data_IF_496159499403
#
_entry.id   IF_496159499403
#
_cell.length_a   1.000
_cell.length_b   1.000
_cell.length_c   1.000
_cell.angle_alpha   90.00
_cell.angle_beta   90.00
_cell.angle_gamma   90.00
#
_symmetry.space_group_name_H-M   'P 1'
#
loop_
_entity.id
_entity.type
_entity.pdbx_description
1 polymer ?
#
# COMPACT_ATOMS: atom_id res chain seq x y z
N UNK A 1 70.48 -28.81 55.44
CA UNK A 1 70.06 -29.70 54.05
C UNK A 1 68.81 -30.44 54.76
N UNK A 2 67.95 -29.79 53.59
CA UNK A 2 67.77 -30.53 52.54
C UNK A 2 66.63 -28.84 51.69
N UNK A 3 66.75 -28.28 50.34
CA UNK A 3 66.14 -27.38 49.51
C UNK A 3 65.34 -28.21 48.67
N UNK A 4 64.37 -27.39 48.57
CA UNK A 4 63.09 -27.92 47.26
C UNK A 4 61.89 -26.60 47.54
N UNK A 5 62.70 -25.88 46.07
CA UNK A 5 61.49 -24.36 46.17
C UNK A 5 60.07 -25.51 45.19
N UNK A 6 58.79 -24.71 45.21
CA UNK A 6 57.68 -25.20 44.77
C UNK A 6 57.13 -23.92 44.70
N UNK A 7 56.75 -22.70 44.09
CA UNK A 7 55.99 -22.34 42.98
C UNK A 7 54.52 -21.60 43.10
N UNK A 8 54.49 -20.55 43.05
CA UNK A 8 53.18 -20.00 43.28
C UNK A 8 52.40 -20.34 42.64
N UNK A 9 50.67 -20.17 43.25
CA UNK A 9 49.65 -20.63 42.28
C UNK A 9 48.65 -19.46 42.14
N UNK A 10 48.88 -18.74 41.27
CA UNK A 10 47.57 -17.36 41.03
C UNK A 10 46.52 -18.32 40.65
N UNK A 11 45.68 -17.76 41.44
CA UNK A 11 43.99 -18.37 41.11
C UNK A 11 43.57 -17.22 40.35
N UNK A 12 43.30 -17.20 38.64
CA UNK A 12 43.08 -16.34 37.99
C UNK A 12 41.17 -16.71 37.80
N UNK A 13 40.59 -15.49 38.02
CA UNK A 13 39.04 -15.80 38.01
C UNK A 13 39.04 -15.41 36.36
N UNK A 14 38.37 -16.92 35.90
CA UNK A 14 37.80 -16.87 34.55
C UNK A 14 36.10 -16.27 34.62
N UNK A 15 36.05 -14.84 34.20
CA UNK A 15 34.73 -14.27 33.96
C UNK A 15 34.76 -14.62 32.00
N UNK A 16 33.99 -15.82 31.73
CA UNK A 16 34.47 -15.92 30.45
C UNK A 16 33.40 -14.54 30.08
N UNK A 17 34.19 -13.49 28.71
CA UNK A 17 32.85 -12.60 28.33
C UNK A 17 31.59 -13.32 27.27
N UNK A 18 30.52 -13.49 27.63
CA UNK A 18 29.44 -13.84 26.49
C UNK A 18 30.08 -12.72 25.37
N UNK A 19 30.29 -13.18 24.46
CA UNK A 19 30.69 -12.21 23.34
C UNK A 19 29.12 -12.63 22.64
N UNK A 20 28.04 -11.57 22.67
CA UNK A 20 26.94 -11.95 22.00
C UNK A 20 27.34 -11.62 20.83
N UNK A 21 27.25 -12.91 19.33
CA UNK A 21 27.54 -12.21 18.40
C UNK A 21 26.35 -11.74 17.27
N UNK A 22 26.42 -9.88 17.09
CA UNK A 22 24.71 -10.00 16.65
C UNK A 22 25.29 -9.95 15.89
N UNK A 23 24.74 -11.20 14.44
CA UNK A 23 24.39 -11.41 13.20
C UNK A 23 23.43 -10.26 13.15
N UNK A 24 24.34 -9.83 11.83
CA UNK A 24 23.80 -8.65 11.09
C UNK A 24 22.12 -9.24 10.22
N UNK A 25 20.85 -8.17 10.74
CA UNK A 25 20.06 -8.87 10.19
C UNK A 25 19.81 -9.32 8.72
N UNK A 26 19.77 -10.27 8.20
CA UNK A 26 19.21 -10.86 6.52
C UNK A 26 18.50 -9.71 6.46
N UNK A 27 19.14 -9.17 4.79
CA UNK A 27 18.30 -8.60 4.48
C UNK A 27 17.58 -9.13 3.84
N UNK A 28 15.88 -9.18 3.92
CA UNK A 28 15.18 -10.13 2.90
C UNK A 28 15.28 -9.66 1.49
N UNK A 29 14.92 -10.53 0.52
CA UNK A 29 15.14 -10.07 -0.96
C UNK A 29 12.71 -10.36 -0.86
N UNK A 30 12.72 -9.29 -0.18
CA UNK A 30 11.28 -9.10 -0.71
C UNK A 30 11.37 -7.92 -1.63
N UNK A 31 10.31 -7.83 -2.24
CA UNK A 31 9.85 -6.27 -2.56
C UNK A 31 8.49 -6.35 -3.38
N UNK A 32 7.83 -4.88 -2.98
CA UNK A 32 6.25 -4.93 -3.15
C UNK A 32 6.13 -3.63 -2.69
N UNK A 33 5.34 -2.60 -3.49
CA UNK A 33 4.66 -1.64 -3.00
C UNK A 33 3.48 -1.41 -3.50
N UNK A 34 2.44 -0.28 -3.07
CA UNK A 34 0.87 -0.48 -3.20
C UNK A 34 1.31 0.06 -4.55
N UNK A 35 -0.10 -0.05 -5.56
CA UNK A 35 -0.26 0.40 -7.00
C UNK A 35 -1.71 1.21 -7.03
N UNK A 36 -2.66 0.88 -5.94
CA UNK A 36 -3.48 1.28 -5.98
C UNK A 36 -4.56 1.17 -4.42
N UNK A 37 -4.83 2.58 -3.96
CA UNK A 37 -4.62 4.01 -4.47
C UNK A 37 -3.01 4.07 -4.37
N UNK A 38 -2.41 5.00 -5.76
CA UNK A 38 -1.25 5.10 -6.01
C UNK A 38 -0.24 5.58 -4.72
N UNK A 39 0.60 4.92 -4.38
CA UNK A 39 1.50 5.26 -3.08
C UNK A 39 2.39 6.40 -3.88
N UNK A 40 3.00 7.15 -3.09
CA UNK A 40 4.16 7.86 -2.87
C UNK A 40 5.07 7.10 -3.99
N UNK A 41 5.64 6.30 -3.57
CA UNK A 41 6.97 5.44 -4.83
C UNK A 41 6.49 4.94 -6.08
N UNK A 42 4.74 4.79 -6.39
CA UNK A 42 4.19 4.06 -7.12
C UNK A 42 3.71 5.56 -8.33
N UNK A 43 3.86 6.44 -7.63
CA UNK A 43 3.66 8.16 -8.46
C UNK A 43 5.21 8.59 -8.93
N UNK A 44 6.16 8.29 -7.88
CA UNK A 44 7.57 8.55 -8.11
C UNK A 44 7.69 7.69 -9.79
N UNK A 45 7.35 6.53 -9.93
CA UNK A 45 7.62 5.36 -11.05
C UNK A 45 6.78 5.70 -12.06
N UNK A 46 5.75 6.29 -11.64
CA UNK A 46 4.86 6.87 -12.99
C UNK A 46 5.23 8.40 -13.57
N UNK A 47 5.96 9.03 -12.71
CA UNK A 47 6.58 10.27 -13.39
C UNK A 47 5.62 11.64 -12.72
N UNK A 48 4.62 11.12 -12.05
CA UNK A 48 3.51 12.00 -11.87
C UNK A 48 4.76 13.08 -10.75
N UNK A 49 5.00 12.57 -10.13
CA UNK A 49 5.96 13.14 -8.90
C UNK A 49 7.57 12.87 -9.30
N UNK A 50 7.94 14.31 -9.42
CA UNK A 50 9.49 14.11 -9.40
C UNK A 50 10.17 13.35 -8.68
N UNK A 51 11.25 12.51 -8.37
CA UNK A 51 11.93 12.23 -7.23
C UNK A 51 13.11 11.32 -7.84
N UNK A 52 14.18 11.40 -6.61
CA UNK A 52 15.23 10.39 -7.23
C UNK A 52 15.08 9.01 -7.55
N UNK A 53 16.34 8.15 -7.09
CA UNK A 53 16.49 6.92 -6.60
C UNK A 53 14.92 6.12 -7.27
N UNK A 54 14.32 6.34 -6.04
CA UNK A 54 13.01 5.63 -5.93
C UNK A 54 12.20 5.49 -7.12
N UNK A 55 11.76 6.08 -8.30
CA UNK A 55 11.35 5.90 -9.42
C UNK A 55 11.89 4.55 -10.29
N UNK A 56 12.85 4.37 -10.16
CA UNK A 56 13.50 3.31 -10.69
C UNK A 56 13.38 2.11 -10.18
N UNK A 57 13.52 1.77 -8.80
CA UNK A 57 12.44 0.73 -7.71
C UNK A 57 11.64 0.70 -6.79
N UNK A 58 10.62 0.92 -7.30
CA UNK A 58 9.26 1.30 -6.32
C UNK A 58 8.74 0.40 -5.33
N UNK A 59 9.38 -1.04 -5.76
CA UNK A 59 9.25 -2.39 -4.49
C UNK A 59 10.08 -2.24 -3.35
N UNK A 60 11.18 -0.98 -3.54
CA UNK A 60 12.42 -1.78 -2.54
C UNK A 60 12.52 -0.55 -1.47
N UNK A 61 11.17 0.01 -1.24
CA UNK A 61 11.61 0.67 -0.02
C UNK A 61 11.38 -0.27 1.54
N UNK A 62 12.35 -0.85 1.74
CA UNK A 62 12.98 -1.38 2.80
C UNK A 62 13.15 -0.94 3.96
N UNK A 63 13.10 -1.54 5.31
CA UNK A 63 13.63 -1.05 6.97
C UNK A 63 13.00 -1.65 7.85
N UNK A 64 14.24 -1.32 8.95
CA UNK A 64 13.70 -2.11 10.15
C UNK A 64 12.16 -2.06 10.53
N UNK A 65 11.13 -3.02 10.97
CA UNK A 65 10.22 -3.15 11.52
C UNK A 65 9.99 -2.20 12.93
N UNK A 66 8.49 -1.40 13.20
CA UNK A 66 7.87 -0.48 13.70
C UNK A 66 8.23 0.95 13.42
N UNK A 67 8.49 1.05 11.82
CA UNK A 67 9.43 2.39 11.58
C UNK A 67 8.19 3.63 11.19
N UNK A 68 7.85 4.70 11.21
CA UNK A 68 6.89 5.49 10.56
C UNK A 68 6.69 6.35 9.86
N UNK A 69 7.80 6.29 9.66
CA UNK A 69 8.82 7.52 7.94
C UNK A 69 7.98 6.43 6.64
N UNK A 70 7.66 7.33 5.51
CA UNK A 70 7.44 6.71 4.28
C UNK A 70 8.36 5.89 3.46
N UNK A 71 9.63 6.70 4.28
CA UNK A 71 10.95 6.09 3.70
C UNK A 71 10.95 5.00 4.20
N UNK A 72 10.76 4.50 5.41
CA UNK A 72 11.43 3.35 5.98
C UNK A 72 12.57 3.28 7.14
N UNK A 73 13.12 4.75 6.70
CA UNK A 73 14.61 5.13 7.36
C UNK A 73 15.13 5.14 6.57
N UNK A 74 15.01 4.88 5.32
CA UNK A 74 16.05 4.32 4.24
C UNK A 74 16.04 6.11 3.89
N UNK A 75 17.33 6.44 3.78
CA UNK A 75 17.86 7.91 3.31
C UNK A 75 17.97 8.17 1.74
N UNK A 76 18.16 7.35 1.24
CA UNK A 76 17.95 7.12 -0.24
C UNK A 76 16.32 7.47 -0.77
N UNK A 77 15.47 7.27 0.07
CA UNK A 77 14.26 7.36 -0.52
C UNK A 77 13.37 8.46 0.41
N UNK A 78 14.70 9.35 1.20
CA UNK A 78 14.28 10.58 1.63
C UNK A 78 13.12 11.67 1.15
N UNK A 79 12.72 11.37 -0.37
CA UNK A 79 11.40 12.08 -1.42
C UNK A 79 10.58 11.41 -0.87
N UNK A 80 9.81 10.41 -0.50
CA UNK A 80 8.96 9.59 0.09
C UNK A 80 8.33 10.82 1.60
N UNK A 81 9.29 11.31 2.23
CA UNK A 81 8.96 11.88 3.62
C UNK A 81 8.65 13.21 3.00
N UNK A 82 8.98 13.87 2.13
CA UNK A 82 8.50 15.20 2.10
C UNK A 82 7.36 15.68 1.56
N UNK A 83 6.57 16.15 2.61
CA UNK A 83 5.29 16.49 2.38
C UNK A 83 4.75 17.68 1.49
N UNK A 84 6.14 18.64 1.00
CA UNK A 84 5.85 19.46 0.25
C UNK A 84 6.13 19.10 -1.38
N UNK A 85 6.37 18.07 -1.44
CA UNK A 85 5.81 17.50 -2.69
C UNK A 85 4.69 17.26 -3.42
N UNK A 86 4.45 17.71 -4.37
CA UNK A 86 2.87 17.80 -5.54
C UNK A 86 2.24 16.67 -5.31
N UNK A 87 2.22 15.54 -4.39
CA UNK A 87 1.81 14.20 -4.27
C UNK A 87 0.30 14.04 -4.46
N UNK A 88 -0.14 13.73 -5.68
CA UNK A 88 -1.71 13.03 -5.98
C UNK A 88 -2.19 12.88 -4.77
N UNK A 89 -3.71 13.31 -4.29
CA UNK A 89 -4.50 12.56 -3.25
C UNK A 89 -5.61 12.30 -4.09
N UNK A 90 -6.04 11.07 -4.09
CA UNK A 90 -7.06 10.05 -4.35
C UNK A 90 -8.17 9.95 -3.84
N UNK A 91 -9.08 10.64 -4.19
CA UNK A 91 -10.35 10.35 -3.56
C UNK A 91 -11.04 9.20 -3.48
N UNK A 92 -11.44 8.76 -2.27
CA UNK A 92 -11.95 7.10 -1.43
C UNK A 92 -13.07 7.82 -0.99
N UNK A 93 -13.92 6.82 -0.35
CA UNK A 93 -15.29 6.36 0.09
C UNK A 93 -14.98 6.17 1.19
N UNK A 94 -15.64 5.65 2.22
CA UNK A 94 -15.82 5.52 3.65
C UNK A 94 -14.77 4.27 3.94
N UNK A 95 -14.58 3.51 3.25
CA UNK A 95 -13.62 2.20 2.70
C UNK A 95 -13.22 2.42 1.32
N UNK A 96 -12.34 1.66 1.31
CA UNK A 96 -11.47 1.39 -0.18
C UNK A 96 -10.56 0.62 0.15
N UNK A 97 -10.41 -0.40 -1.04
CA UNK A 97 -9.61 -1.64 -1.26
C UNK A 97 -8.29 -0.82 -1.86
N UNK A 98 -6.89 -1.26 -0.79
CA UNK A 98 -5.68 -1.50 -0.99
C UNK A 98 -5.46 -2.51 -1.51
N UNK A 99 -4.45 -2.06 -3.00
CA UNK A 99 -3.51 -3.36 -3.65
C UNK A 99 -2.20 -3.46 -4.00
N UNK A 100 -1.66 -4.17 -3.12
CA UNK A 100 -0.34 -4.41 -3.69
C UNK A 100 0.41 -5.07 -4.56
N UNK A 101 1.60 -4.63 -5.03
CA UNK A 101 2.06 -5.53 -6.39
C UNK A 101 3.32 -5.98 -5.49
N UNK A 102 3.77 -7.06 -5.73
CA UNK A 102 4.93 -8.21 -5.25
C UNK A 102 5.97 -8.37 -6.53
N UNK A 103 7.03 -7.60 -6.30
CA UNK A 103 8.13 -8.48 -7.53
C UNK A 103 8.90 -9.52 -6.88
N UNK A 104 8.97 -9.71 -5.61
CA UNK A 104 9.31 -10.56 -4.70
C UNK A 104 8.89 -11.30 -3.16
N UNK A 105 7.87 -12.26 -3.47
CA UNK A 105 7.57 -12.54 -2.44
C UNK A 105 7.87 -13.30 -1.61
N UNK A 106 7.86 -13.19 -0.16
CA UNK A 106 8.19 -13.13 0.88
C UNK A 106 7.13 -14.15 2.08
N UNK A 107 7.48 -14.64 3.49
CA UNK A 107 7.32 -15.11 4.06
C UNK A 107 6.64 -13.84 4.83
N UNK A 108 4.84 -13.67 5.20
CA UNK A 108 4.49 -12.40 5.69
C UNK A 108 3.89 -12.95 7.34
N UNK A 109 3.82 -12.01 8.12
CA UNK A 109 3.86 -11.89 9.48
C UNK A 109 2.57 -11.12 9.05
N UNK A 110 2.23 -9.69 8.73
CA UNK A 110 1.04 -8.63 9.15
C UNK A 110 1.54 -7.71 7.86
N UNK A 111 0.21 -7.56 7.29
CA UNK A 111 0.02 -6.12 6.91
C UNK A 111 -0.64 -5.25 7.92
N UNK A 112 -0.41 -3.84 7.86
CA UNK A 112 -0.72 -2.78 8.62
C UNK A 112 -0.87 -1.76 8.16
N UNK A 113 -2.44 -1.36 8.36
CA UNK A 113 -2.60 0.83 7.41
C UNK A 113 -2.75 1.29 8.76
N UNK A 114 -2.05 2.32 8.41
CA UNK A 114 -1.84 3.59 9.93
C UNK A 114 -2.71 5.20 9.07
N UNK A 115 -3.00 5.77 10.21
CA UNK A 115 -3.46 7.28 10.07
C UNK A 115 -2.62 7.77 11.29
N UNK A 116 -2.13 8.57 10.99
CA UNK A 116 -0.81 8.99 11.65
C UNK A 116 -0.53 7.81 12.86
N UNK A 117 -0.49 7.97 13.60
CA UNK A 117 0.05 6.56 15.04
C UNK A 117 -1.53 5.91 15.28
N UNK A 118 -2.25 5.91 14.39
CA UNK A 118 -3.68 5.47 14.52
C UNK A 118 -3.59 4.04 13.82
N UNK A 119 -3.74 2.80 14.24
CA UNK A 119 -3.79 1.72 13.32
C UNK A 119 -5.21 1.54 12.88
N UNK A 120 -5.41 1.26 11.33
CA UNK A 120 -6.91 1.81 11.07
C UNK A 120 -7.23 0.25 10.28
N UNK A 121 -6.18 -0.83 9.88
CA UNK A 121 -6.34 -1.94 9.34
C UNK A 121 -5.63 -2.86 10.14
N UNK A 122 -5.91 -4.27 10.61
CA UNK A 122 -4.52 -5.13 10.26
C UNK A 122 -4.97 -6.68 9.73
N UNK A 123 -4.14 -7.34 8.64
CA UNK A 123 -4.06 -8.53 8.47
C UNK A 123 -3.32 -9.33 8.33
N UNK A 124 -3.49 -10.73 8.81
CA UNK A 124 -1.93 -11.85 9.58
C UNK A 124 -2.27 -12.81 8.59
N UNK A 125 -1.06 -13.34 7.76
CA UNK A 125 -0.74 -14.17 6.77
C UNK A 125 -0.08 -15.23 7.46
N UNK A 126 0.19 -15.56 9.15
CA UNK A 126 0.60 -16.67 9.83
C UNK A 126 2.09 -16.82 9.43
N UNK A 127 2.64 -16.05 8.78
CA UNK A 127 3.80 -16.70 7.97
C UNK A 127 3.86 -17.40 6.52
N UNK A 128 2.61 -17.23 6.27
CA UNK A 128 2.06 -17.46 4.74
C UNK A 128 2.88 -16.75 3.68
N UNK A 129 3.14 -17.44 2.66
CA UNK A 129 3.92 -16.39 1.54
C UNK A 129 2.75 -16.11 0.58
N UNK A 130 2.85 -14.76 0.43
CA UNK A 130 1.13 -14.31 -0.20
C UNK A 130 1.20 -14.39 -1.79
N UNK A 131 0.34 -13.95 -2.64
CA UNK A 131 0.13 -14.14 -3.77
C UNK A 131 0.80 -12.80 -4.56
N UNK A 132 1.40 -12.76 -5.57
CA UNK A 132 2.12 -12.05 -6.01
C UNK A 132 1.55 -10.26 -6.14
N UNK A 133 -0.54 -10.40 -6.30
CA UNK A 133 -0.79 -9.37 -6.05
C UNK A 133 -1.34 -9.67 -4.99
N UNK A 134 -1.75 -8.74 -3.58
CA UNK A 134 -2.38 -9.07 -2.23
C UNK A 134 -3.61 -7.29 -2.41
N UNK A 135 -4.82 -8.11 -2.54
CA UNK A 135 -5.70 -6.49 -1.91
C UNK A 135 -6.62 -6.33 -0.70
N UNK A 136 -6.48 -5.54 0.01
CA UNK A 136 -7.15 -5.78 1.08
C UNK A 136 -8.04 -3.98 1.61
N UNK A 137 -9.37 -4.57 1.89
CA UNK A 137 -10.36 -3.98 1.87
C UNK A 137 -10.21 -2.91 2.66
N UNK A 138 -9.66 -1.93 3.30
CA UNK A 138 -9.42 -0.95 4.49
C UNK A 138 -10.90 0.30 4.99
N UNK A 139 -11.17 -0.24 5.58
CA UNK A 139 -12.04 0.79 6.35
C UNK A 139 -12.04 1.95 7.52
N UNK A 140 -12.30 3.41 7.03
CA UNK A 140 -11.54 4.81 7.47
C UNK A 140 -12.72 4.99 8.79
N UNK A 141 -13.66 3.94 8.94
CA UNK A 141 -14.55 4.90 10.07
C UNK A 141 -14.79 6.05 9.85
N UNK A 142 -14.84 6.53 11.13
CA UNK A 142 -15.29 8.39 11.00
C UNK A 142 -13.76 9.19 10.47
N UNK A 143 -12.86 8.64 9.99
CA UNK A 143 -12.10 9.57 9.36
C UNK A 143 -12.44 10.12 8.06
N UNK A 144 -12.11 11.36 8.03
CA UNK A 144 -12.62 11.92 7.09
C UNK A 144 -11.41 12.96 6.05
N UNK A 145 -11.96 13.67 5.13
CA UNK A 145 -10.61 14.50 4.39
C UNK A 145 -9.53 14.04 3.85
N UNK A 146 -8.48 14.97 3.47
CA UNK A 146 -7.25 14.64 3.32
C UNK A 146 -6.77 14.07 4.23
N UNK A 147 -6.23 12.39 3.82
CA UNK A 147 -5.10 11.81 4.99
C UNK A 147 -4.01 11.29 4.21
N UNK A 148 -3.40 10.81 5.28
CA UNK A 148 -1.98 10.18 4.59
C UNK A 148 -1.77 8.88 5.71
N UNK A 149 -2.38 7.80 4.54
CA UNK A 149 -2.34 6.08 4.80
C UNK A 149 -0.81 5.36 4.60
N UNK A 150 -0.31 5.24 5.64
CA UNK A 150 1.34 4.23 6.11
C UNK A 150 0.60 3.12 6.06
N UNK A 151 0.60 2.17 4.58
CA UNK A 151 0.72 1.09 4.77
C UNK A 151 2.47 -0.25 4.68
N UNK A 152 2.22 -0.82 6.09
CA UNK A 152 3.61 -1.34 6.40
C UNK A 152 3.00 -3.24 6.14
N UNK A 153 4.27 -3.74 5.00
CA UNK A 153 4.03 -5.12 4.86
C UNK A 153 5.12 -5.48 5.74
N UNK A 154 4.85 -6.93 7.07
CA UNK A 154 6.01 -7.00 8.03
C UNK A 154 6.47 -8.59 7.27
N UNK A 155 7.52 -8.70 6.85
CA UNK A 155 8.44 -9.98 6.77
C UNK A 155 8.18 -10.92 7.99
N UNK A 156 7.89 -11.93 7.95
CA UNK A 156 7.94 -13.31 8.80
C UNK A 156 9.05 -13.19 9.35
N UNK A 157 10.08 -13.55 8.42
CA UNK A 157 11.56 -14.19 8.98
C UNK A 157 12.61 -13.37 9.01
N UNK A 158 12.50 -12.03 8.93
CA UNK A 158 13.33 -11.36 9.47
C UNK A 158 13.10 -9.94 9.53
N UNK A 159 13.97 -8.91 10.24
CA UNK A 159 13.61 -7.90 10.88
C UNK A 159 13.10 -6.80 10.20
N UNK A 160 12.85 -6.78 9.02
CA UNK A 160 12.44 -5.85 8.03
C UNK A 160 11.09 -5.49 7.65
N UNK A 161 10.95 -4.44 7.36
CA UNK A 161 9.62 -4.15 6.26
C UNK A 161 9.47 -3.30 5.48
N UNK A 162 8.01 -3.01 4.23
CA UNK A 162 8.36 -2.38 3.24
C UNK A 162 7.46 -1.55 3.32
N UNK A 163 7.71 -0.40 3.58
CA UNK A 163 6.58 1.01 3.83
C UNK A 163 6.24 1.73 2.90
N UNK A 164 4.42 2.01 2.32
CA UNK A 164 4.29 2.74 1.39
C UNK A 164 3.18 4.25 1.78
N UNK A 165 3.34 5.32 1.51
CA UNK A 165 2.59 6.15 1.91
C UNK A 165 2.12 6.62 0.59
N UNK A 166 0.18 6.80 0.93
CA UNK A 166 -0.63 6.88 0.24
C UNK A 166 -1.64 7.80 0.52
N UNK A 167 -1.62 9.36 -0.18
CA UNK A 167 -2.68 10.67 0.38
C UNK A 167 -4.08 9.87 -0.52
N UNK A 168 -4.51 9.74 0.42
CA UNK A 168 -6.00 10.17 0.42
C UNK A 168 -6.93 11.14 0.36
N UNK A 169 -7.99 11.58 -0.50
CA UNK A 169 -9.10 12.42 0.44
C UNK A 169 -10.72 11.73 0.75
N UNK A 170 -10.90 11.08 1.76
CA UNK A 170 -11.72 10.51 2.45
C UNK A 170 -13.19 11.32 1.94
N UNK A 171 -14.47 10.64 1.54
CA UNK A 171 -15.29 11.32 1.38
C UNK A 171 -16.02 11.65 2.83
N UNK A 172 -16.50 12.77 3.05
CA UNK A 172 -17.36 13.12 4.00
C UNK A 172 -18.54 12.50 4.11
N UNK A 173 -18.69 10.78 4.68
CA UNK A 173 -19.67 10.28 5.29
C UNK A 173 -21.46 9.91 4.51
N UNK A 174 -21.49 8.89 4.31
CA UNK A 174 -22.40 7.65 4.16
C UNK A 174 -22.34 6.30 4.24
N UNK A 175 -22.70 6.03 5.52
CA UNK A 175 -22.60 4.30 6.14
C UNK A 175 -22.86 3.37 5.11
N UNK A 176 -22.26 2.41 4.34
CA UNK A 176 -22.64 1.56 3.65
C UNK A 176 -23.64 0.61 4.44
N UNK A 177 -25.21 0.57 4.14
CA UNK A 177 -25.76 -0.51 4.26
C UNK A 177 -26.67 -0.71 2.91
N UNK A 178 -26.53 -2.12 2.41
CA UNK A 178 -26.87 -2.14 1.04
C UNK A 178 -28.48 -1.90 1.10
N UNK A 179 -29.10 -1.47 0.39
CA UNK A 179 -30.54 -1.72 -0.43
C UNK A 179 -30.30 -2.14 -1.83
N UNK A 180 -30.42 -3.26 -2.00
CA UNK A 180 -31.90 -3.93 -2.96
C UNK A 180 -32.68 -3.39 -2.26
N UNK A 181 -33.07 -2.64 -3.12
CA UNK A 181 -34.94 -1.75 -3.30
C UNK A 181 -34.85 -1.40 -4.64
N UNK A 182 -35.52 -2.23 -5.37
CA UNK A 182 -36.33 -1.44 -6.82
C UNK A 182 -37.16 -0.76 -6.63
N UNK A 183 -37.27 0.26 -7.63
CA UNK A 183 -38.62 1.21 -7.48
C UNK A 183 -38.72 1.71 -8.85
N UNK A 184 -39.51 1.49 -9.33
CA UNK A 184 -40.01 2.10 -10.81
C UNK A 184 -40.75 3.07 -10.33
N UNK A 185 -40.53 4.75 -10.94
CA UNK A 185 -41.29 5.96 -10.36
C UNK A 185 -41.22 6.96 -11.28
N UNK A 186 -41.47 6.95 -12.75
CA UNK A 186 -41.42 8.27 -13.60
C UNK A 186 -42.11 9.35 -13.40
N UNK A 187 -41.30 10.11 -13.86
CA UNK A 187 -41.51 11.73 -13.97
C UNK A 187 -41.20 12.44 -15.14
N UNK A 188 -41.57 12.93 -15.93
CA UNK A 188 -40.31 13.41 -16.84
C UNK A 188 -40.59 15.28 -16.71
N UNK A 189 -39.88 15.69 -17.37
CA UNK A 189 -39.70 17.19 -18.09
C UNK A 189 -38.48 17.97 -17.85
N UNK A 190 -37.72 18.17 -18.76
CA UNK A 190 -37.18 19.43 -19.02
C UNK A 190 -35.73 20.07 -19.23
N UNK A 191 -34.79 19.62 -20.01
CA UNK A 191 -34.52 20.71 -20.38
C UNK A 191 -32.86 20.59 -19.80
N UNK A 192 -32.01 20.58 -20.78
CA UNK A 192 -30.77 21.25 -20.94
C UNK A 192 -29.18 21.02 -20.28
N UNK A 193 -28.34 20.35 -20.92
CA UNK A 193 -26.90 20.66 -20.85
C UNK A 193 -26.25 20.22 -20.09
N UNK A 194 -25.23 19.15 -20.29
CA UNK A 194 -24.14 18.61 -19.85
C UNK A 194 -23.62 18.68 -18.62
N UNK A 195 -24.28 17.45 -18.00
CA UNK A 195 -24.27 17.27 -16.48
C UNK A 195 -23.43 15.97 -16.67
N UNK A 196 -21.91 15.52 -17.15
CA UNK A 196 -20.97 14.40 -16.05
C UNK A 196 -21.53 13.33 -15.64
N UNK A 197 -21.17 12.49 -17.36
CA UNK A 197 -20.37 11.19 -16.27
C UNK A 197 -20.39 11.01 -15.06
N UNK A 198 -21.65 10.10 -14.13
CA UNK A 198 -21.83 10.14 -12.55
C UNK A 198 -20.75 8.84 -12.71
N UNK A 199 -20.19 8.18 -13.42
CA UNK A 199 -19.46 6.89 -12.86
C UNK A 199 -17.62 7.67 -12.79
N UNK A 200 -16.33 6.83 -12.19
CA UNK A 200 -15.35 7.45 -11.84
C UNK A 200 -14.61 7.54 -13.03
N UNK A 201 -13.89 8.18 -13.39
CA UNK A 201 -12.72 8.36 -14.51
C UNK A 201 -12.01 6.85 -14.67
N UNK A 202 -11.56 6.18 -15.87
CA UNK A 202 -10.84 4.78 -15.51
C UNK A 202 -9.32 5.81 -15.51
N UNK A 203 -8.63 4.46 -14.97
CA UNK A 203 -7.05 4.79 -14.71
C UNK A 203 -6.71 3.56 -14.71
N UNK A 204 -5.34 3.63 -15.14
CA UNK A 204 -4.09 2.94 -15.67
C UNK A 204 -4.38 2.55 -14.04
N UNK A 205 -3.54 0.73 -13.87
CA UNK A 205 -3.09 0.09 -12.66
C UNK A 205 -3.92 0.24 -11.54
N UNK A 206 -5.28 0.36 -11.90
CA UNK A 206 -6.83 0.20 -11.12
C UNK A 206 -7.42 -1.27 -11.52
N UNK A 207 -7.41 -2.07 -10.76
CA UNK A 207 -8.34 -3.25 -10.87
C UNK A 207 -9.45 -3.21 -11.09
N UNK A 208 -10.49 -3.62 -11.95
CA UNK A 208 -11.88 -3.57 -12.36
C UNK A 208 -12.64 -4.90 -12.33
N UNK A 209 -13.71 -5.26 -11.34
CA UNK A 209 -14.42 -6.18 -11.14
C UNK A 209 -15.49 -6.37 -12.20
N UNK A 210 -16.03 -7.56 -12.17
CA UNK A 210 -17.24 -7.55 -13.64
C UNK A 210 -18.41 -7.02 -12.88
N UNK A 211 -19.03 -5.43 -13.55
CA UNK A 211 -20.30 -4.87 -13.01
C UNK A 211 -19.59 -3.21 -12.85
N UNK A 212 -18.55 -3.85 -12.42
CA UNK A 212 -17.82 -2.01 -12.24
C UNK A 212 -17.96 -1.04 -13.51
N UNK A 213 -18.27 0.79 -12.88
CA UNK A 213 -18.51 1.53 -13.91
C UNK A 213 -17.49 2.19 -13.87
N UNK A 214 -16.61 3.14 -15.23
CA UNK A 214 -16.42 3.71 -15.53
C UNK A 214 -15.94 5.14 -16.56
N UNK A 215 -15.78 5.89 -16.61
CA UNK A 215 -15.50 6.48 -17.94
C UNK A 215 -14.03 7.37 -18.18
N UNK A 216 -14.66 6.96 -19.75
CA UNK A 216 -13.45 7.30 -20.53
C UNK A 216 -13.76 8.01 -21.93
N UNK A 217 -13.11 9.11 -22.21
CA UNK A 217 -13.58 9.71 -23.88
C UNK A 217 -15.01 9.93 -24.15
N UNK A 218 -15.48 10.80 -22.89
CA UNK A 218 -17.04 10.67 -22.91
C UNK A 218 -18.28 9.91 -22.86
N UNK A 219 -17.58 8.77 -22.52
CA UNK A 219 -18.46 7.53 -22.55
C UNK A 219 -18.36 6.81 -21.06
N UNK A 220 -19.47 6.54 -20.90
CA UNK A 220 -19.50 5.28 -19.75
C UNK A 220 -19.30 3.46 -19.76
N UNK A 221 -18.48 3.13 -19.49
CA UNK A 221 -18.11 1.70 -19.37
C UNK A 221 -18.40 1.05 -18.48
N UNK A 222 -18.76 -0.71 -18.94
CA UNK A 222 -18.89 -1.56 -17.52
C UNK A 222 -18.14 -2.47 -17.79
N UNK A 223 -17.00 -2.85 -17.15
CA UNK A 223 -16.29 -4.33 -16.81
C UNK A 223 -17.07 -5.18 -17.06
N UNK A 224 -16.96 -6.29 -17.97
CA UNK A 224 -17.60 -7.27 -18.09
C UNK A 224 -17.22 -8.71 -17.37
N UNK A 225 -16.06 -8.64 -17.11
CA UNK A 225 -14.99 -9.42 -16.09
C UNK A 225 -13.89 -8.80 -15.10
N UNK A 226 -13.43 -9.21 -14.20
CA UNK A 226 -12.36 -9.18 -13.98
C UNK A 226 -10.68 -8.18 -14.76
N UNK A 227 -10.28 -6.94 -15.09
CA UNK A 227 -9.52 -6.34 -15.76
C UNK A 227 -8.99 -5.33 -14.92
N UNK A 228 -7.37 -5.31 -15.81
CA UNK A 228 -6.52 -4.44 -14.78
C UNK A 228 -5.79 -3.59 -16.50
N UNK A 229 -5.58 -1.98 -16.32
CA UNK A 229 -4.32 -1.68 -17.53
C UNK A 229 -5.10 -2.03 -18.76
N UNK A 230 -6.48 -2.28 -19.04
CA UNK A 230 -7.22 -2.77 -20.59
C UNK A 230 -8.07 -1.41 -20.78
N UNK A 231 -8.09 -0.55 -21.74
CA UNK A 231 -8.66 0.96 -21.79
C UNK A 231 -9.96 0.69 -22.53
N UNK A 232 -11.13 1.16 -21.94
CA UNK A 232 -12.00 1.07 -22.14
C UNK A 232 -12.37 1.94 -23.93
N UNK A 233 -13.22 0.94 -24.50
CA UNK A 233 -13.16 1.87 -25.91
C UNK A 233 -11.83 0.87 -26.92
N UNK A 234 -11.70 0.47 -26.39
CA UNK A 234 -10.33 -0.43 -26.83
C UNK A 234 -10.43 -2.15 -26.88
N UNK A 235 -10.70 -2.52 -25.39
CA UNK A 235 -10.66 -3.93 -24.91
C UNK A 235 -12.10 -4.31 -25.07
N UNK A 236 -12.23 -5.77 -25.35
CA UNK A 236 -13.62 -6.80 -25.39
C UNK A 236 -14.14 -7.15 -24.08
N UNK A 237 -13.60 -6.49 -22.57
CA UNK A 237 -13.53 -6.58 -21.33
C UNK A 237 -14.62 -5.59 -20.82
N UNK A 238 -14.68 -4.08 -21.62
CA UNK A 238 -15.49 -3.11 -21.62
C UNK A 238 -16.92 -2.90 -22.13
N UNK A 239 -18.05 -3.40 -21.84
CA UNK A 239 -19.15 -3.34 -22.16
C UNK A 239 -19.44 -1.13 -22.84
N UNK A 240 -19.73 -0.64 -23.64
CA UNK A 240 -19.73 0.56 -23.78
C UNK A 240 -21.16 1.15 -23.61
N UNK A 241 -21.51 1.56 -22.35
CA UNK A 241 -23.06 1.72 -21.95
C UNK A 241 -23.39 3.52 -22.62
N UNK A 242 -22.46 4.24 -23.50
CA UNK A 242 -23.26 5.13 -24.01
C UNK A 242 -22.46 6.43 -23.50
N UNK A 243 -22.73 7.82 -24.84
CA UNK A 243 -22.05 8.90 -23.89
C UNK A 243 -22.37 9.42 -22.87
N UNK A 244 -21.89 10.19 -22.07
CA UNK A 244 -22.09 10.77 -21.28
C UNK A 244 -20.94 11.78 -21.40
#
# INVERSE_FOLDING_TARGET
MDMKRRASLAVGALVAPLLAITLPAGTANAHGWVTDPGSRQDQCAQGVVDCGQIKYEPQSVEGPKGLRSCSGGNAQFADLDDDRKAWRVTPVGGSHTFTWKLTARHATDTWQYFVGDRKIAEFNDRGAQPPAQVSHQVDFGDLKGRQKVLAVWNVADTNNAFYACIDVDIAGGGNGGGDNGGGNGGGNNGGGGSDSCAAPVWSTGTVYHGGDTVTHDGRTYRAKWWTTNERPGSADVWEDLGAC
#
